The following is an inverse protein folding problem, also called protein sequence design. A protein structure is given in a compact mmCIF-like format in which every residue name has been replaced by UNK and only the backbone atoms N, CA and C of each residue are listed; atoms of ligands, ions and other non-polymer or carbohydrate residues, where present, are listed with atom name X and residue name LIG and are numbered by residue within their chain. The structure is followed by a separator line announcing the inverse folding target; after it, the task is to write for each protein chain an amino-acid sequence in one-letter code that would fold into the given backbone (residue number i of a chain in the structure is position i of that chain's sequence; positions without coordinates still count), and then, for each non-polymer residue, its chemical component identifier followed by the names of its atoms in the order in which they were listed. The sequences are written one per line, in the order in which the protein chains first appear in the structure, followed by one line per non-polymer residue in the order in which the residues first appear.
data_IF_845245678996
#
_entry.id   IF_845245678996
#
_cell.length_a   1.000
_cell.length_b   1.000
_cell.length_c   1.000
_cell.angle_alpha   90.00
_cell.angle_beta   90.00
_cell.angle_gamma   90.00
#
_symmetry.space_group_name_H-M   'P 1'
#
loop_
_entity.id
_entity.type
_entity.pdbx_description
1 polymer ?
2 polymer ?
3 water ?
#
# COMPACT_ATOMS: atom_id res chain seq x y z
N UNK A 3 -25.17 7.87 21.03
CA UNK A 3 -26.20 6.83 20.99
C UNK A 3 -25.59 5.43 21.07
N UNK A 4 -25.00 4.99 19.96
CA UNK A 4 -24.28 3.73 19.98
C UNK A 4 -22.81 4.00 20.23
N UNK A 5 -22.52 5.19 20.76
CA UNK A 5 -21.12 5.61 20.91
C UNK A 5 -20.28 4.69 21.79
N UNK A 6 -20.75 4.43 23.00
CA UNK A 6 -19.98 3.66 23.96
C UNK A 6 -19.88 2.21 23.56
N UNK A 7 -20.92 1.70 22.90
CA UNK A 7 -20.84 0.35 22.36
C UNK A 7 -19.73 0.26 21.31
N UNK A 8 -19.52 1.34 20.57
CA UNK A 8 -18.49 1.36 19.51
C UNK A 8 -17.08 1.29 20.09
N UNK A 9 -16.86 1.93 21.22
CA UNK A 9 -15.60 1.78 21.95
C UNK A 9 -15.37 0.30 22.29
N UNK A 10 -16.41 -0.33 22.83
CA UNK A 10 -16.35 -1.75 23.12
C UNK A 10 -15.96 -2.53 21.88
N UNK A 11 -16.52 -2.14 20.73
CA UNK A 11 -16.23 -2.81 19.45
C UNK A 11 -14.77 -2.75 19.06
N UNK A 12 -14.16 -1.57 19.19
CA UNK A 12 -12.76 -1.41 18.76
C UNK A 12 -11.84 -2.29 19.60
N UNK A 13 -12.09 -2.34 20.91
CA UNK A 13 -11.35 -3.22 21.80
C UNK A 13 -11.50 -4.69 21.38
N UNK A 14 -12.72 -5.10 21.08
CA UNK A 14 -12.91 -6.46 20.58
C UNK A 14 -12.13 -6.68 19.27
N UNK A 15 -12.12 -5.68 18.40
CA UNK A 15 -11.40 -5.80 17.11
C UNK A 15 -9.91 -5.98 17.29
N UNK A 16 -9.34 -5.27 18.25
CA UNK A 16 -7.91 -5.38 18.55
C UNK A 16 -7.56 -6.81 18.92
N UNK A 17 -8.42 -7.46 19.69
CA UNK A 17 -8.15 -8.86 20.06
C UNK A 17 -8.42 -9.81 18.90
N UNK A 18 -9.44 -9.51 18.12
CA UNK A 18 -9.69 -10.28 16.91
C UNK A 18 -8.49 -10.26 15.97
N UNK A 19 -7.87 -9.09 15.81
CA UNK A 19 -6.77 -8.94 14.90
C UNK A 19 -5.57 -9.76 15.36
N UNK A 20 -5.35 -9.81 16.68
CA UNK A 20 -4.29 -10.64 17.23
C UNK A 20 -4.50 -12.10 16.83
N UNK A 21 -5.74 -12.57 16.89
CA UNK A 21 -6.10 -13.94 16.47
C UNK A 21 -5.86 -14.16 14.96
N UNK A 22 -6.08 -13.12 14.17
CA UNK A 22 -5.82 -13.23 12.73
C UNK A 22 -4.33 -13.42 12.45
N UNK A 23 -3.51 -12.71 13.22
CA UNK A 23 -2.06 -12.85 13.09
C UNK A 23 -1.63 -14.26 13.47
N UNK A 24 -2.22 -14.82 14.52
CA UNK A 24 -1.93 -16.20 14.89
C UNK A 24 -2.25 -17.14 13.75
N UNK A 25 -3.43 -16.95 13.18
CA UNK A 25 -3.85 -17.73 12.02
C UNK A 25 -2.93 -17.53 10.82
N UNK A 26 -2.53 -16.27 10.57
CA UNK A 26 -1.61 -15.97 9.47
C UNK A 26 -0.27 -16.69 9.67
N UNK A 27 0.21 -16.70 10.90
CA UNK A 27 1.48 -17.39 11.20
C UNK A 27 1.37 -18.91 11.01
N UNK A 28 0.19 -19.47 11.27
CA UNK A 28 -0.05 -20.89 10.99
C UNK A 28 0.00 -21.16 9.49
N UNK A 29 -0.64 -20.29 8.71
CA UNK A 29 -0.59 -20.39 7.25
C UNK A 29 0.84 -20.35 6.75
N UNK A 30 1.63 -19.42 7.27
CA UNK A 30 3.03 -19.30 6.88
C UNK A 30 3.80 -20.61 7.11
N UNK A 31 3.65 -21.19 8.30
CA UNK A 31 4.34 -22.44 8.61
C UNK A 31 3.95 -23.56 7.63
N UNK A 32 2.66 -23.62 7.31
CA UNK A 32 2.14 -24.63 6.39
C UNK A 32 2.72 -24.45 4.98
N UNK A 33 2.78 -23.21 4.50
CA UNK A 33 3.38 -22.91 3.20
C UNK A 33 4.88 -23.18 3.19
N UNK A 34 5.58 -22.81 4.26
CA UNK A 34 7.02 -23.08 4.35
C UNK A 34 7.31 -24.57 4.26
N UNK A 35 6.51 -25.34 4.97
CA UNK A 35 6.65 -26.80 4.96
C UNK A 35 6.38 -27.40 3.58
N UNK A 36 5.34 -26.91 2.92
CA UNK A 36 5.00 -27.38 1.58
C UNK A 36 6.12 -27.02 0.61
N UNK A 37 6.61 -25.79 0.71
CA UNK A 37 7.69 -25.36 -0.16
C UNK A 37 8.99 -26.14 0.08
N UNK A 38 9.30 -26.47 1.34
CA UNK A 38 10.52 -27.25 1.59
C UNK A 38 10.40 -28.62 0.93
N UNK A 39 9.22 -29.21 1.01
CA UNK A 39 9.00 -30.50 0.35
C UNK A 39 9.16 -30.44 -1.18
N UNK A 40 8.61 -29.42 -1.80
CA UNK A 40 8.73 -29.22 -3.24
C UNK A 40 10.18 -28.95 -3.64
N UNK A 41 10.91 -28.15 -2.86
CA UNK A 41 12.33 -27.92 -3.13
C UNK A 41 13.16 -29.20 -3.13
N UNK A 42 12.95 -30.07 -2.13
CA UNK A 42 13.68 -31.33 -2.08
C UNK A 42 13.32 -32.19 -3.27
N UNK A 43 12.05 -32.13 -3.70
CA UNK A 43 11.57 -32.92 -4.83
C UNK A 43 12.20 -32.44 -6.13
N UNK A 44 12.17 -31.10 -6.30
CA UNK A 44 12.79 -30.44 -7.43
C UNK A 44 14.29 -30.73 -7.51
N UNK A 45 14.95 -30.78 -6.36
CA UNK A 45 16.38 -31.09 -6.33
C UNK A 45 16.65 -32.48 -6.89
N UNK A 46 15.85 -33.46 -6.46
CA UNK A 46 16.00 -34.83 -6.95
C UNK A 46 15.79 -34.90 -8.47
N UNK A 47 14.73 -34.27 -8.93
CA UNK A 47 14.41 -34.24 -10.34
C UNK A 47 15.45 -33.47 -11.15
N UNK A 48 16.04 -32.45 -10.53
CA UNK A 48 17.07 -31.68 -11.18
C UNK A 48 18.28 -32.58 -11.43
N UNK A 49 18.63 -33.41 -10.45
CA UNK A 49 19.76 -34.31 -10.62
C UNK A 49 19.46 -35.33 -11.71
N UNK A 50 18.25 -35.90 -11.70
CA UNK A 50 17.89 -36.92 -12.68
C UNK A 50 17.84 -36.40 -14.10
N UNK A 51 17.19 -35.25 -14.29
CA UNK A 51 17.04 -34.73 -15.64
C UNK A 51 18.35 -34.20 -16.22
N UNK A 52 19.22 -33.64 -15.37
CA UNK A 52 20.50 -33.11 -15.84
C UNK A 52 21.38 -34.24 -16.36
N UNK A 53 21.42 -35.33 -15.63
CA UNK A 53 22.17 -36.52 -16.02
C UNK A 53 21.65 -37.13 -17.32
N UNK A 54 20.34 -37.24 -17.42
CA UNK A 54 19.71 -37.84 -18.61
C UNK A 54 19.94 -37.05 -19.90
N UNK A 55 20.05 -35.73 -19.79
CA UNK A 55 20.16 -34.88 -20.98
C UNK A 55 21.58 -34.65 -21.49
N UNK A 56 22.58 -34.68 -20.62
CA UNK A 56 23.94 -34.49 -21.10
C UNK A 56 24.54 -35.82 -21.61
N UNK A 57 23.65 -36.76 -21.90
CA UNK A 57 24.03 -38.06 -22.45
C UNK A 57 23.64 -38.14 -23.94
N UNK A 58 24.64 -38.21 -24.82
CA UNK A 58 24.39 -38.20 -26.27
C UNK A 58 23.77 -39.51 -26.76
N UNK A 63 16.76 -46.89 -23.31
CA UNK A 63 15.97 -47.97 -23.88
C UNK A 63 15.98 -49.20 -23.00
N UNK A 64 16.91 -49.25 -22.05
CA UNK A 64 17.04 -50.40 -21.16
C UNK A 64 15.78 -50.48 -20.33
N UNK A 65 15.25 -51.71 -20.11
CA UNK A 65 13.95 -51.85 -19.45
C UNK A 65 13.90 -51.25 -18.04
N UNK A 66 14.99 -51.23 -17.29
CA UNK A 66 15.00 -50.50 -16.00
C UNK A 66 14.81 -48.99 -16.19
N UNK A 67 15.61 -48.38 -17.07
CA UNK A 67 15.49 -46.94 -17.30
C UNK A 67 14.15 -46.57 -17.90
N UNK A 68 13.66 -47.42 -18.80
CA UNK A 68 12.37 -47.20 -19.44
C UNK A 68 11.25 -47.24 -18.41
N UNK A 69 11.27 -48.25 -17.53
CA UNK A 69 10.30 -48.28 -16.44
C UNK A 69 10.38 -47.05 -15.54
N UNK A 70 11.58 -46.70 -15.11
CA UNK A 70 11.74 -45.52 -14.25
C UNK A 70 11.22 -44.25 -14.92
N UNK A 71 11.54 -44.07 -16.21
CA UNK A 71 11.06 -42.89 -16.94
C UNK A 71 9.54 -42.88 -17.10
N UNK A 72 8.94 -43.98 -17.57
CA UNK A 72 7.48 -44.05 -17.74
C UNK A 72 6.74 -43.74 -16.46
N UNK A 73 7.21 -44.33 -15.36
CA UNK A 73 6.56 -44.12 -14.07
C UNK A 73 6.74 -42.69 -13.57
N UNK A 74 7.92 -42.13 -13.78
CA UNK A 74 8.15 -40.76 -13.34
C UNK A 74 7.24 -39.79 -14.11
N UNK A 75 7.20 -39.94 -15.43
CA UNK A 75 6.35 -39.06 -16.23
C UNK A 75 4.87 -39.27 -15.96
N UNK A 76 4.44 -40.53 -16.00
CA UNK A 76 3.02 -40.82 -15.83
C UNK A 76 2.55 -40.59 -14.41
N UNK A 77 3.31 -41.10 -13.44
CA UNK A 77 2.82 -41.07 -12.05
C UNK A 77 3.43 -39.97 -11.18
N UNK A 78 4.75 -39.92 -11.11
CA UNK A 78 5.40 -39.00 -10.19
C UNK A 78 5.12 -37.52 -10.47
N UNK A 79 5.10 -37.13 -11.74
CA UNK A 79 4.78 -35.74 -12.07
C UNK A 79 3.34 -35.34 -11.71
N UNK A 80 2.41 -36.30 -11.75
CA UNK A 80 1.06 -36.01 -11.29
C UNK A 80 1.00 -35.79 -9.79
N UNK A 81 1.76 -36.57 -9.02
CA UNK A 81 1.79 -36.34 -7.58
C UNK A 81 2.42 -35.00 -7.23
N UNK A 82 3.49 -34.65 -7.95
CA UNK A 82 4.14 -33.34 -7.76
C UNK A 82 3.16 -32.21 -8.11
N UNK A 83 2.43 -32.36 -9.20
CA UNK A 83 1.42 -31.37 -9.58
C UNK A 83 0.36 -31.18 -8.50
N UNK A 84 -0.11 -32.29 -7.93
CA UNK A 84 -1.11 -32.21 -6.86
C UNK A 84 -0.61 -31.41 -5.65
N UNK A 85 0.66 -31.58 -5.33
CA UNK A 85 1.26 -30.85 -4.21
C UNK A 85 1.42 -29.35 -4.52
N UNK A 86 1.92 -29.03 -5.71
CA UNK A 86 2.01 -27.63 -6.15
C UNK A 86 0.66 -26.92 -6.06
N UNK A 87 -0.40 -27.59 -6.49
CA UNK A 87 -1.73 -27.01 -6.49
C UNK A 87 -2.41 -26.98 -5.12
N UNK A 88 -1.89 -27.71 -4.16
CA UNK A 88 -2.53 -27.80 -2.83
C UNK A 88 -2.57 -26.44 -2.12
N UNK A 89 -3.76 -25.98 -1.78
CA UNK A 89 -3.94 -24.68 -1.14
C UNK A 89 -3.71 -24.82 0.37
N UNK A 90 -2.86 -23.96 0.94
CA UNK A 90 -2.60 -23.99 2.38
C UNK A 90 -3.32 -22.88 3.14
N UNK A 91 -4.08 -22.05 2.42
CA UNK A 91 -4.63 -20.83 3.01
C UNK A 91 -6.10 -20.90 3.43
N UNK A 92 -6.76 -22.04 3.23
CA UNK A 92 -8.19 -22.17 3.54
C UNK A 92 -8.53 -21.71 4.95
N UNK A 93 -7.82 -22.24 5.93
CA UNK A 93 -8.13 -21.93 7.33
C UNK A 93 -8.02 -20.43 7.60
N UNK A 94 -6.94 -19.83 7.14
CA UNK A 94 -6.73 -18.41 7.35
C UNK A 94 -7.81 -17.59 6.63
N UNK A 95 -8.02 -17.87 5.36
CA UNK A 95 -9.00 -17.13 4.56
C UNK A 95 -10.43 -17.28 5.08
N UNK A 96 -10.77 -18.49 5.54
CA UNK A 96 -12.08 -18.72 6.15
C UNK A 96 -12.30 -17.83 7.37
N UNK A 97 -11.33 -17.81 8.28
CA UNK A 97 -11.46 -16.97 9.47
C UNK A 97 -11.53 -15.47 9.15
N UNK A 98 -10.63 -15.01 8.27
CA UNK A 98 -10.62 -13.60 7.85
C UNK A 98 -11.97 -13.19 7.27
N UNK A 99 -12.52 -14.03 6.41
CA UNK A 99 -13.81 -13.76 5.80
C UNK A 99 -14.92 -13.61 6.84
N UNK A 100 -14.98 -14.53 7.79
CA UNK A 100 -15.93 -14.42 8.89
C UNK A 100 -15.70 -13.14 9.71
N UNK A 101 -14.47 -12.88 10.10
CA UNK A 101 -14.16 -11.70 10.91
C UNK A 101 -14.43 -10.35 10.22
N UNK A 102 -14.23 -10.29 8.91
CA UNK A 102 -14.42 -9.05 8.16
C UNK A 102 -15.84 -8.49 8.26
N UNK A 103 -16.81 -9.35 8.56
CA UNK A 103 -18.20 -8.93 8.70
C UNK A 103 -18.31 -7.84 9.76
N UNK A 104 -17.40 -7.84 10.73
CA UNK A 104 -17.45 -6.89 11.83
C UNK A 104 -16.40 -5.77 11.69
N UNK A 105 -15.66 -5.75 10.59
CA UNK A 105 -14.62 -4.74 10.36
C UNK A 105 -15.20 -3.38 10.00
N UNK A 106 -14.47 -2.31 10.31
CA UNK A 106 -14.87 -0.99 9.78
C UNK A 106 -14.80 -1.02 8.26
N UNK A 107 -15.52 -0.11 7.62
CA UNK A 107 -15.56 -0.06 6.16
C UNK A 107 -14.95 1.24 5.63
N UNK A 108 -15.11 1.52 4.34
CA UNK A 108 -14.48 2.71 3.74
C UNK A 108 -14.95 4.01 4.39
N UNK A 109 -16.22 4.05 4.75
CA UNK A 109 -16.82 5.24 5.37
C UNK A 109 -16.25 5.45 6.76
N UNK A 110 -15.99 4.36 7.47
CA UNK A 110 -15.38 4.43 8.78
C UNK A 110 -13.94 4.94 8.70
N UNK A 111 -13.22 4.49 7.67
CA UNK A 111 -11.83 4.91 7.49
C UNK A 111 -11.75 6.39 7.16
N UNK A 112 -12.63 6.85 6.28
CA UNK A 112 -12.72 8.28 5.99
C UNK A 112 -13.14 9.05 7.24
N UNK A 113 -14.11 8.53 7.98
CA UNK A 113 -14.51 9.18 9.22
C UNK A 113 -13.35 9.39 10.18
N UNK A 114 -12.49 8.38 10.30
CA UNK A 114 -11.36 8.47 11.21
C UNK A 114 -10.32 9.46 10.72
N UNK A 115 -10.13 9.52 9.42
CA UNK A 115 -9.21 10.48 8.82
C UNK A 115 -9.68 11.90 9.12
N UNK A 116 -10.99 12.12 8.96
CA UNK A 116 -11.55 13.44 9.26
C UNK A 116 -11.41 13.78 10.74
N UNK A 117 -11.61 12.80 11.62
CA UNK A 117 -11.47 13.07 13.05
C UNK A 117 -10.02 13.46 13.40
N UNK A 118 -9.05 12.85 12.72
CA UNK A 118 -7.65 13.20 12.94
C UNK A 118 -7.40 14.62 12.46
N UNK A 119 -7.92 14.95 11.28
CA UNK A 119 -7.78 16.30 10.73
C UNK A 119 -8.47 17.33 11.62
N UNK A 120 -9.62 16.98 12.18
CA UNK A 120 -10.33 17.90 13.08
C UNK A 120 -9.48 18.22 14.32
N UNK A 121 -8.91 17.18 14.92
CA UNK A 121 -7.99 17.33 16.05
C UNK A 121 -6.80 18.22 15.68
N UNK A 122 -6.25 17.99 14.51
CA UNK A 122 -5.12 18.79 14.06
C UNK A 122 -5.51 20.26 13.95
N UNK A 123 -6.65 20.51 13.34
CA UNK A 123 -7.10 21.88 13.14
C UNK A 123 -7.41 22.57 14.49
N UNK A 124 -7.98 21.82 15.42
CA UNK A 124 -8.37 22.35 16.73
C UNK A 124 -7.16 22.79 17.55
N UNK A 125 -6.13 21.96 17.58
CA UNK A 125 -4.97 22.26 18.40
C UNK A 125 -3.80 22.80 17.59
N UNK A 126 -4.06 23.11 16.33
CA UNK A 126 -3.04 23.67 15.44
C UNK A 126 -1.78 22.83 15.42
N UNK A 127 -1.97 21.52 15.30
CA UNK A 127 -0.87 20.56 15.40
C UNK A 127 -0.10 20.52 14.09
N UNK A 128 1.22 20.45 14.18
CA UNK A 128 1.98 20.33 12.96
C UNK A 128 2.02 18.87 12.49
N UNK A 129 2.28 18.71 11.22
CA UNK A 129 2.18 17.47 10.52
C UNK A 129 3.25 16.46 10.94
N UNK A 130 4.45 16.95 11.18
CA UNK A 130 5.58 16.10 11.56
C UNK A 130 5.38 15.59 12.99
N UNK A 131 4.82 16.42 13.85
CA UNK A 131 4.49 16.01 15.22
C UNK A 131 3.49 14.86 15.25
N UNK A 132 2.45 14.96 14.43
CA UNK A 132 1.47 13.89 14.30
C UNK A 132 2.09 12.65 13.69
N UNK A 133 2.86 12.82 12.62
CA UNK A 133 3.33 11.69 11.85
C UNK A 133 4.39 10.85 12.58
N UNK A 134 5.24 11.52 13.34
CA UNK A 134 6.42 10.87 13.91
C UNK A 134 6.18 10.35 15.32
N UNK A 135 4.90 10.26 15.70
CA UNK A 135 4.54 9.81 17.03
C UNK A 135 5.10 10.68 18.14
N UNK A 136 4.95 12.00 18.00
CA UNK A 136 5.45 12.91 19.02
C UNK A 136 4.37 13.64 19.79
N UNK A 137 3.13 13.17 19.65
CA UNK A 137 2.03 13.62 20.49
C UNK A 137 2.11 12.99 21.87
N UNK A 138 1.90 13.80 22.93
CA UNK A 138 2.01 13.45 24.35
C UNK A 138 1.37 12.13 24.76
N UNK A 139 1.89 11.57 25.86
CA UNK A 139 1.42 10.31 26.42
C UNK A 139 1.93 9.11 25.65
N UNK A 140 1.44 8.98 24.42
CA UNK A 140 1.87 7.96 23.49
C UNK A 140 3.11 8.49 22.72
N UNK A 141 4.24 8.47 23.40
CA UNK A 141 5.50 9.05 22.89
C UNK A 141 6.32 8.05 22.08
N UNK A 142 6.61 8.42 20.83
CA UNK A 142 7.39 7.59 19.91
C UNK A 142 6.78 6.21 19.72
N UNK A 143 5.49 6.16 19.37
CA UNK A 143 4.78 4.89 19.24
C UNK A 143 4.16 4.60 17.87
N UNK A 144 3.15 5.36 17.49
CA UNK A 144 2.41 5.09 16.25
C UNK A 144 2.85 6.09 15.18
N UNK A 145 3.35 5.57 14.06
CA UNK A 145 3.88 6.42 13.00
C UNK A 145 2.98 6.35 11.77
N UNK A 146 2.84 7.48 11.08
CA UNK A 146 2.13 7.49 9.81
C UNK A 146 3.11 7.29 8.65
N UNK A 147 2.73 6.46 7.68
CA UNK A 147 3.56 6.23 6.50
C UNK A 147 3.37 7.39 5.51
N UNK A 148 4.19 7.40 4.47
CA UNK A 148 4.09 8.43 3.43
C UNK A 148 2.72 8.32 2.78
N UNK A 149 2.26 7.09 2.58
CA UNK A 149 0.94 6.85 2.02
C UNK A 149 -0.20 7.32 2.94
N UNK A 150 -0.04 7.14 4.26
CA UNK A 150 -1.01 7.65 5.23
C UNK A 150 -1.09 9.17 5.10
N UNK A 151 0.07 9.82 4.97
CA UNK A 151 0.13 11.28 4.82
C UNK A 151 -0.58 11.74 3.54
N UNK A 152 -0.30 11.06 2.43
CA UNK A 152 -0.98 11.33 1.16
C UNK A 152 -2.49 11.17 1.32
N UNK A 153 -2.93 10.09 1.97
CA UNK A 153 -4.35 9.85 2.16
C UNK A 153 -5.01 10.96 2.98
N UNK A 154 -4.35 11.40 4.05
CA UNK A 154 -4.92 12.45 4.87
C UNK A 154 -5.01 13.76 4.06
N UNK A 155 -3.98 14.03 3.25
CA UNK A 155 -3.96 15.19 2.40
C UNK A 155 -5.11 15.19 1.41
N UNK A 156 -5.43 14.02 0.88
CA UNK A 156 -6.54 13.87 -0.06
C UNK A 156 -7.89 14.02 0.61
N UNK A 157 -8.02 13.56 1.86
CA UNK A 157 -9.25 13.84 2.60
C UNK A 157 -9.40 15.35 2.82
N UNK A 158 -8.32 16.01 3.21
CA UNK A 158 -8.36 17.46 3.38
C UNK A 158 -8.77 18.11 2.06
N UNK A 159 -8.20 17.63 0.96
CA UNK A 159 -8.51 18.14 -0.37
C UNK A 159 -10.00 18.05 -0.74
N UNK A 160 -10.62 16.93 -0.43
CA UNK A 160 -12.03 16.74 -0.75
C UNK A 160 -12.90 17.71 0.05
N UNK A 161 -12.42 18.13 1.20
CA UNK A 161 -13.16 19.08 2.04
C UNK A 161 -12.78 20.52 1.72
N UNK A 162 -11.95 20.69 0.69
CA UNK A 162 -11.51 22.01 0.25
C UNK A 162 -10.65 22.73 1.28
N UNK A 163 -9.98 21.96 2.13
CA UNK A 163 -8.98 22.54 3.03
C UNK A 163 -7.61 22.49 2.36
N UNK A 164 -7.32 23.48 1.52
CA UNK A 164 -6.08 23.46 0.73
C UNK A 164 -4.86 23.72 1.59
N UNK A 165 -5.05 24.44 2.69
CA UNK A 165 -3.97 24.64 3.64
C UNK A 165 -3.45 23.31 4.22
N UNK A 166 -4.35 22.46 4.70
CA UNK A 166 -3.90 21.17 5.23
C UNK A 166 -3.56 20.16 4.15
N UNK A 167 -4.14 20.32 2.95
CA UNK A 167 -3.74 19.50 1.83
C UNK A 167 -2.25 19.73 1.59
N UNK A 168 -1.87 21.00 1.52
CA UNK A 168 -0.47 21.35 1.31
C UNK A 168 0.46 20.76 2.39
N UNK A 169 0.07 20.91 3.65
CA UNK A 169 0.91 20.43 4.75
C UNK A 169 1.11 18.92 4.70
N UNK A 170 0.03 18.19 4.44
CA UNK A 170 0.12 16.72 4.43
C UNK A 170 0.89 16.19 3.21
N UNK A 171 0.69 16.82 2.06
CA UNK A 171 1.42 16.42 0.84
C UNK A 171 2.91 16.67 1.02
N UNK A 172 3.26 17.77 1.68
CA UNK A 172 4.67 18.09 1.87
C UNK A 172 5.31 17.11 2.86
N UNK A 173 4.52 16.68 3.84
CA UNK A 173 5.00 15.68 4.78
C UNK A 173 5.25 14.36 4.07
N UNK A 174 4.33 13.96 3.20
CA UNK A 174 4.53 12.76 2.40
C UNK A 174 5.85 12.83 1.64
N UNK A 175 6.08 13.95 0.97
CA UNK A 175 7.30 14.12 0.19
C UNK A 175 8.56 14.15 1.03
N UNK A 176 8.49 14.76 2.22
CA UNK A 176 9.64 14.76 3.12
C UNK A 176 10.00 13.35 3.57
N UNK A 177 8.99 12.54 3.86
CA UNK A 177 9.26 11.18 4.30
C UNK A 177 9.93 10.36 3.21
N UNK A 178 9.50 10.56 1.96
CA UNK A 178 10.19 9.94 0.83
C UNK A 178 11.66 10.41 0.74
N UNK A 179 11.87 11.71 0.86
CA UNK A 179 13.23 12.28 0.79
C UNK A 179 14.11 11.69 1.89
N UNK A 180 13.50 11.44 3.04
CA UNK A 180 14.24 10.87 4.17
C UNK A 180 14.54 9.39 3.96
N UNK A 181 14.04 8.82 2.86
CA UNK A 181 14.41 7.47 2.50
C UNK A 181 13.36 6.43 2.80
N UNK A 182 12.12 6.86 3.02
CA UNK A 182 11.05 5.89 3.25
C UNK A 182 10.73 5.14 1.98
N UNK A 183 10.67 3.82 2.05
CA UNK A 183 10.26 3.04 0.89
C UNK A 183 8.74 3.00 0.84
N UNK A 184 8.18 3.29 -0.33
CA UNK A 184 6.75 3.50 -0.45
C UNK A 184 6.33 3.30 -1.88
N UNK A 185 5.05 3.02 -2.07
CA UNK A 185 4.53 2.78 -3.41
C UNK A 185 3.74 3.98 -3.93
N UNK A 186 3.70 5.08 -3.18
CA UNK A 186 2.88 6.21 -3.64
C UNK A 186 3.43 6.80 -4.92
N UNK A 187 2.51 7.29 -5.75
CA UNK A 187 2.84 7.86 -7.04
C UNK A 187 3.20 9.31 -6.75
N UNK A 188 4.50 9.59 -6.72
CA UNK A 188 4.98 10.93 -6.37
C UNK A 188 4.47 11.99 -7.35
N UNK A 189 4.21 11.59 -8.59
CA UNK A 189 3.62 12.51 -9.55
C UNK A 189 2.25 12.99 -9.06
N UNK A 190 1.43 12.04 -8.62
CA UNK A 190 0.11 12.35 -8.08
C UNK A 190 0.19 13.24 -6.84
N UNK A 191 1.16 12.98 -5.98
CA UNK A 191 1.37 13.84 -4.82
C UNK A 191 1.63 15.29 -5.26
N UNK A 192 2.52 15.47 -6.23
CA UNK A 192 2.83 16.80 -6.76
C UNK A 192 1.62 17.44 -7.48
N UNK A 193 0.82 16.59 -8.11
CA UNK A 193 -0.38 17.02 -8.82
C UNK A 193 -1.36 17.71 -7.85
N UNK A 194 -1.69 17.02 -6.76
CA UNK A 194 -2.53 17.62 -5.69
C UNK A 194 -1.85 18.79 -5.00
N UNK A 195 -0.58 18.63 -4.69
CA UNK A 195 0.16 19.67 -3.97
C UNK A 195 0.27 20.98 -4.75
N UNK A 196 0.58 20.90 -6.04
CA UNK A 196 0.68 22.10 -6.86
C UNK A 196 -0.67 22.81 -6.95
N UNK A 197 -1.77 22.07 -7.07
CA UNK A 197 -3.07 22.69 -7.12
C UNK A 197 -3.41 23.36 -5.78
N UNK A 198 -3.10 22.71 -4.66
CA UNK A 198 -3.44 23.27 -3.35
C UNK A 198 -2.70 24.58 -3.13
N UNK A 199 -1.45 24.61 -3.58
CA UNK A 199 -0.61 25.79 -3.44
C UNK A 199 -1.14 26.88 -4.35
N UNK A 200 -1.48 26.51 -5.59
CA UNK A 200 -2.09 27.45 -6.52
C UNK A 200 -3.34 28.08 -5.91
N UNK A 201 -4.22 27.25 -5.36
CA UNK A 201 -5.46 27.74 -4.74
C UNK A 201 -5.25 28.79 -3.67
N UNK A 202 -4.15 28.70 -2.92
CA UNK A 202 -3.90 29.67 -1.86
C UNK A 202 -3.15 30.89 -2.40
N UNK A 203 -2.90 30.89 -3.71
CA UNK A 203 -2.41 32.08 -4.39
C UNK A 203 -0.91 32.22 -4.61
N UNK A 204 -0.12 31.25 -4.17
CA UNK A 204 1.32 31.36 -4.39
C UNK A 204 1.69 30.82 -5.77
N UNK A 205 1.67 31.68 -6.76
CA UNK A 205 1.93 31.26 -8.13
C UNK A 205 3.36 30.78 -8.32
N UNK A 206 4.31 31.46 -7.69
CA UNK A 206 5.73 31.14 -7.86
C UNK A 206 5.99 29.69 -7.48
N UNK A 207 5.53 29.33 -6.29
CA UNK A 207 5.68 27.98 -5.76
C UNK A 207 4.92 26.93 -6.59
N UNK A 208 3.70 27.26 -7.00
CA UNK A 208 2.95 26.33 -7.85
C UNK A 208 3.71 26.05 -9.15
N UNK A 209 4.30 27.09 -9.74
CA UNK A 209 5.11 26.96 -10.94
C UNK A 209 6.30 26.02 -10.71
N UNK A 210 6.99 26.25 -9.61
CA UNK A 210 8.10 25.40 -9.20
C UNK A 210 7.70 23.93 -9.12
N UNK A 211 6.61 23.63 -8.41
CA UNK A 211 6.16 22.27 -8.21
C UNK A 211 5.74 21.63 -9.53
N UNK A 212 5.12 22.43 -10.41
CA UNK A 212 4.73 21.97 -11.73
C UNK A 212 5.95 21.53 -12.54
N UNK A 213 7.02 22.32 -12.48
CA UNK A 213 8.27 21.93 -13.13
C UNK A 213 8.85 20.65 -12.54
N UNK A 214 8.79 20.49 -11.23
CA UNK A 214 9.22 19.25 -10.59
C UNK A 214 8.43 18.06 -11.12
N UNK A 215 7.13 18.23 -11.25
CA UNK A 215 6.27 17.14 -11.70
C UNK A 215 6.65 16.73 -13.12
N UNK A 216 6.81 17.71 -13.99
CA UNK A 216 7.14 17.47 -15.40
C UNK A 216 8.48 16.78 -15.61
N UNK A 217 9.38 16.90 -14.64
CA UNK A 217 10.63 16.16 -14.67
C UNK A 217 10.35 14.68 -14.58
N UNK A 218 9.36 14.32 -13.76
CA UNK A 218 9.04 12.92 -13.48
C UNK A 218 8.09 12.33 -14.52
N UNK A 219 7.24 13.18 -15.08
CA UNK A 219 6.27 12.77 -16.07
C UNK A 219 6.12 13.89 -17.09
N UNK A 220 6.97 13.86 -18.14
CA UNK A 220 6.99 14.92 -19.14
C UNK A 220 5.69 15.02 -19.93
N UNK A 221 4.92 13.93 -19.94
CA UNK A 221 3.69 13.87 -20.73
C UNK A 221 2.44 14.16 -19.90
N UNK A 222 2.63 14.49 -18.63
CA UNK A 222 1.51 14.76 -17.72
C UNK A 222 0.64 15.91 -18.26
N UNK A 223 -0.55 15.56 -18.74
CA UNK A 223 -1.41 16.51 -19.45
C UNK A 223 -1.76 17.73 -18.62
N UNK A 224 -2.22 17.49 -17.41
CA UNK A 224 -2.65 18.58 -16.54
C UNK A 224 -1.50 19.52 -16.20
N UNK A 225 -0.34 18.94 -15.89
CA UNK A 225 0.84 19.74 -15.53
C UNK A 225 1.38 20.55 -16.71
N UNK A 226 1.39 19.94 -17.90
CA UNK A 226 1.83 20.65 -19.10
C UNK A 226 0.96 21.85 -19.39
N UNK A 227 -0.34 21.68 -19.22
CA UNK A 227 -1.27 22.78 -19.38
C UNK A 227 -1.08 23.83 -18.31
N UNK A 228 -0.78 23.39 -17.08
CA UNK A 228 -0.53 24.35 -16.01
C UNK A 228 0.70 25.20 -16.25
N UNK A 229 1.73 24.59 -16.83
CA UNK A 229 2.96 25.32 -17.14
C UNK A 229 2.71 26.39 -18.19
N UNK A 230 1.99 26.03 -19.24
CA UNK A 230 1.65 27.01 -20.27
C UNK A 230 0.83 28.14 -19.66
N UNK A 231 -0.15 27.79 -18.82
CA UNK A 231 -0.90 28.80 -18.06
C UNK A 231 0.00 29.72 -17.24
N UNK A 232 0.88 29.15 -16.43
CA UNK A 232 1.76 29.96 -15.59
C UNK A 232 2.69 30.82 -16.45
N UNK A 233 3.28 30.21 -17.48
CA UNK A 233 4.17 30.93 -18.38
C UNK A 233 3.48 32.06 -19.10
N UNK A 234 2.21 31.86 -19.48
CA UNK A 234 1.43 32.94 -20.05
C UNK A 234 1.27 34.09 -19.06
N UNK A 235 0.67 33.82 -17.90
CA UNK A 235 0.41 34.89 -16.92
C UNK A 235 1.69 35.44 -16.28
N UNK A 236 2.47 34.57 -15.64
CA UNK A 236 3.64 35.00 -14.89
C UNK A 236 4.65 35.73 -15.76
N UNK A 237 4.70 35.35 -17.04
CA UNK A 237 5.51 36.06 -18.01
C UNK A 237 4.63 36.90 -18.93
N UNK B 1 -5.51 32.62 -26.82
CA UNK B 1 -5.53 32.79 -25.38
C UNK B 1 -4.79 31.63 -24.70
N UNK B 2 -4.46 31.77 -23.41
CA UNK B 2 -3.76 30.69 -22.72
C UNK B 2 -4.70 29.51 -22.51
N UNK B 3 -4.19 28.39 -21.97
CA UNK B 3 -5.13 27.36 -21.57
C UNK B 3 -5.97 27.85 -20.40
N UNK B 4 -7.07 27.14 -20.09
CA UNK B 4 -7.82 27.43 -18.86
C UNK B 4 -6.92 27.24 -17.65
N UNK B 5 -7.19 27.95 -16.54
CA UNK B 5 -6.42 27.82 -15.31
C UNK B 5 -6.36 26.38 -14.77
N UNK B 6 -5.38 26.08 -13.91
CA UNK B 6 -5.24 24.74 -13.32
C UNK B 6 -6.55 24.21 -12.76
N UNK B 7 -7.00 23.05 -13.24
CA UNK B 7 -8.23 22.48 -12.71
C UNK B 7 -7.93 21.61 -11.50
N UNK B 8 -8.96 21.37 -10.67
CA UNK B 8 -8.79 20.47 -9.53
C UNK B 8 -8.60 19.04 -10.02
N UNK B 9 -7.54 18.36 -9.55
CA UNK B 9 -7.33 16.96 -9.94
C UNK B 9 -8.49 16.11 -9.42
#
# INVERSE_FOLDING_TARGET
MHPGFFTSIGQMTDLIHTEKDLVTSLKDYIKAEEDKLEQIKKWAEKLDRLTSTATKDPEGFVGHPVNAFKLMKRLNTEWSELENLVLKDMSDGFISNLTIQRQYFPNDEDQVGAAKALLRLQDTYNLDTDTISKGNLPGVKHKSFLTAEDCFELGKVAYTEADYYHTELWMEQALRQLDEGEISTIDKVSVLDYLSYAVYQQGDLDKALLLTKKLLELDPEHQRANGNLKYFEYIMAKE
PPPPPPPPP
#
